data_IF_020154845939
#
_entry.id   IF_020154845939
#
_cell.length_a   1.000
_cell.length_b   1.000
_cell.length_c   1.000
_cell.angle_alpha   90.00
_cell.angle_beta   90.00
_cell.angle_gamma   90.00
#
_symmetry.space_group_name_H-M   'P 1'
#
loop_
_entity.id
_entity.type
_entity.pdbx_description
1 polymer ?
#
# COMPACT_ATOMS: atom_id res chain seq x y z
N UNK A 1 -1.67 -20.93 -2.01
CA UNK A 1 -0.94 -19.95 -1.34
C UNK A 1 0.16 -19.35 -2.43
N UNK A 2 1.12 -20.01 -2.87
CA UNK A 2 1.89 -19.43 -4.01
C UNK A 2 1.26 -18.55 -5.37
N UNK A 3 -0.01 -18.98 -5.67
CA UNK A 3 -0.97 -17.76 -6.40
C UNK A 3 -1.00 -16.90 -5.81
N UNK A 4 -1.65 -16.93 -4.38
CA UNK A 4 -2.04 -15.81 -3.61
C UNK A 4 -1.43 -15.00 -3.13
N UNK A 5 0.19 -15.09 -3.27
CA UNK A 5 1.54 -14.78 -2.79
C UNK A 5 2.25 -13.97 -4.12
N UNK A 6 2.02 -14.62 -5.16
CA UNK A 6 3.03 -14.14 -6.83
C UNK A 6 2.44 -13.63 -7.42
N UNK A 7 0.91 -14.18 -7.69
CA UNK A 7 0.11 -13.67 -8.55
C UNK A 7 0.52 -14.07 -10.30
N UNK A 8 0.86 -15.42 -9.65
CA UNK A 8 1.47 -16.25 -11.14
C UNK A 8 1.69 -17.80 -10.70
N UNK A 9 1.91 -19.28 -11.63
CA UNK A 9 2.15 -20.27 -11.39
C UNK A 9 3.60 -20.89 -12.64
N UNK A 10 4.40 -21.27 -12.31
CA UNK A 10 5.16 -21.92 -13.45
C UNK A 10 4.71 -23.21 -13.39
N UNK A 11 4.03 -24.07 -14.30
CA UNK A 11 3.35 -25.47 -14.59
C UNK A 11 5.08 -26.54 -14.84
N UNK A 12 5.74 -25.88 -15.49
CA UNK A 12 6.77 -26.73 -16.05
C UNK A 12 7.97 -26.99 -15.07
N UNK A 13 7.75 -26.87 -13.72
CA UNK A 13 9.16 -27.02 -12.78
C UNK A 13 9.09 -28.00 -12.40
N UNK A 14 10.20 -28.84 -11.77
CA UNK A 14 9.49 -29.65 -10.71
C UNK A 14 9.63 -28.94 -9.09
N UNK A 15 8.64 -29.50 -8.79
CA UNK A 15 8.53 -29.09 -7.05
C UNK A 15 9.43 -29.79 -5.97
N UNK A 16 10.11 -28.74 -5.65
CA UNK A 16 11.45 -29.48 -4.02
C UNK A 16 10.58 -29.19 -3.08
N UNK A 17 9.88 -30.12 -2.18
CA UNK A 17 9.55 -29.97 -0.92
C UNK A 17 10.93 -30.06 -0.04
N UNK A 18 10.95 -29.05 0.93
CA UNK A 18 12.68 -28.90 1.43
C UNK A 18 12.13 -28.87 3.09
N UNK A 19 10.71 -28.47 3.46
CA UNK A 19 10.53 -28.56 4.65
C UNK A 19 9.10 -29.44 4.73
N UNK A 20 9.08 -29.96 6.10
CA UNK A 20 7.74 -30.69 6.29
C UNK A 20 7.23 -29.82 7.91
N UNK A 21 6.04 -29.45 7.32
CA UNK A 21 6.12 -28.62 9.43
C UNK A 21 4.72 -29.39 9.89
N UNK A 22 5.04 -29.81 10.83
CA UNK A 22 3.49 -30.11 11.52
C UNK A 22 3.22 -29.00 12.91
N UNK A 23 1.88 -29.02 13.06
CA UNK A 23 1.34 -27.88 13.77
C UNK A 23 0.34 -29.25 14.70
N UNK A 24 0.97 -29.54 15.88
CA UNK A 24 -0.33 -29.80 16.84
C UNK A 24 -0.98 -28.93 17.40
N UNK A 25 -2.23 -28.75 17.24
CA UNK A 25 -3.19 -28.14 18.09
C UNK A 25 -3.92 -28.57 18.90
N UNK A 26 -3.76 -28.39 20.18
CA UNK A 26 -4.88 -28.81 21.23
C UNK A 26 -5.32 -27.51 21.95
N UNK A 27 -6.39 -27.73 21.93
CA UNK A 27 -7.43 -27.01 22.69
C UNK A 27 -7.91 -27.31 24.24
N UNK A 28 -8.02 -26.79 25.43
CA UNK A 28 -8.46 -27.17 26.53
C UNK A 28 -10.00 -26.55 26.63
N UNK A 29 -10.67 -25.99 25.59
CA UNK A 29 -12.31 -25.36 26.18
C UNK A 29 -12.27 -24.31 27.07
N UNK A 30 -11.40 -24.22 28.04
CA UNK A 30 -11.52 -23.52 29.45
C UNK A 30 -11.58 -21.98 29.12
N UNK A 31 -12.55 -21.40 28.81
CA UNK A 31 -13.11 -19.90 29.07
C UNK A 31 -12.95 -19.51 30.58
N UNK A 32 -12.20 -18.00 30.47
CA UNK A 32 -11.70 -18.05 31.76
C UNK A 32 -12.40 -16.13 31.90
N UNK A 33 -13.27 -15.76 31.15
CA UNK A 33 -13.92 -14.35 30.64
C UNK A 33 -15.47 -14.69 31.66
N UNK A 34 -14.95 -13.58 32.69
CA UNK A 34 -16.18 -13.55 33.79
C UNK A 34 -17.73 -12.66 32.68
N UNK A 35 -18.22 -13.28 32.90
CA UNK A 35 -19.45 -12.18 31.95
C UNK A 35 -19.67 -11.00 32.94
N UNK A 36 -20.04 -9.96 32.67
CA UNK A 36 -20.55 -8.84 33.44
C UNK A 36 -22.23 -8.51 33.17
N UNK A 37 -23.00 -9.09 34.33
CA UNK A 37 -24.01 -8.67 34.17
C UNK A 37 -24.59 -7.11 34.30
N UNK A 38 -26.18 -7.34 33.63
CA UNK A 38 -26.67 -5.78 33.29
C UNK A 38 -27.12 -5.41 34.39
N UNK A 39 -26.82 -4.35 34.89
CA UNK A 39 -27.03 -3.48 35.79
C UNK A 39 -28.15 -2.88 35.90
N UNK A 40 -29.12 -2.77 34.98
CA UNK A 40 -30.90 -2.41 34.99
C UNK A 40 -31.05 -1.04 35.80
N UNK A 41 -29.70 -0.16 35.27
CA UNK A 41 -30.18 1.08 35.68
C UNK A 41 -29.26 2.26 35.11
N UNK A 42 -29.58 2.98 34.57
CA UNK A 42 -29.06 4.29 33.60
C UNK A 42 -27.54 4.28 34.07
N UNK A 43 -27.01 4.47 32.95
CA UNK A 43 -24.92 4.79 33.16
C UNK A 43 -24.84 5.98 34.14
N UNK A 44 -24.71 5.85 34.97
CA UNK A 44 -23.86 7.16 36.16
C UNK A 44 -22.86 8.23 35.29
N UNK A 45 -23.30 9.39 35.33
CA UNK A 45 -22.49 10.26 35.07
C UNK A 45 -21.60 10.80 36.61
N UNK A 46 -20.37 10.70 36.40
CA UNK A 46 -19.65 11.15 36.96
C UNK A 46 -19.49 12.94 37.27
N UNK A 47 -19.35 13.50 35.95
CA UNK A 47 -19.12 14.75 36.13
C UNK A 47 -19.09 15.07 34.43
N UNK A 48 -19.47 15.81 34.24
CA UNK A 48 -19.45 17.26 32.93
C UNK A 48 -18.39 17.72 32.82
N UNK A 49 -17.81 17.67 31.86
CA UNK A 49 -16.86 18.87 30.91
C UNK A 49 -16.88 19.07 30.25
N UNK A 50 -15.79 20.48 29.63
CA UNK A 50 -16.46 21.08 28.29
C UNK A 50 -15.17 20.97 27.23
N UNK A 51 -15.71 19.81 26.39
CA UNK A 51 -14.52 19.50 25.50
C UNK A 51 -14.18 19.74 23.99
N UNK A 52 -13.60 20.40 23.37
CA UNK A 52 -13.66 21.06 21.65
C UNK A 52 -13.29 19.67 20.60
N UNK A 53 -14.80 19.85 19.70
CA UNK A 53 -14.90 19.00 18.70
C UNK A 53 -14.84 20.07 17.54
N UNK A 54 -14.67 19.54 15.97
CA UNK A 54 -15.28 20.27 15.09
C UNK A 54 -16.04 21.58 14.78
N UNK A 55 -17.19 20.95 15.53
CA UNK A 55 -18.13 22.00 15.36
C UNK A 55 -18.21 23.32 17.01
N UNK A 56 -16.93 22.75 17.63
CA UNK A 56 -16.93 23.55 19.12
C UNK A 56 -17.02 22.92 19.81
N UNK A 57 -16.97 23.92 21.02
CA UNK A 57 -16.97 23.63 22.42
C UNK A 57 -18.49 23.08 22.67
N UNK A 58 -18.12 21.74 23.43
CA UNK A 58 -19.88 20.67 23.69
C UNK A 58 -19.35 20.65 25.17
N UNK A 59 -20.73 20.53 25.84
CA UNK A 59 -20.77 19.86 27.28
C UNK A 59 -20.48 17.89 27.11
N UNK A 60 -19.75 17.44 27.62
CA UNK A 60 -19.24 16.07 27.56
C UNK A 60 -19.44 15.41 28.96
N UNK A 61 -20.19 14.13 28.75
CA UNK A 61 -20.56 13.39 30.26
C UNK A 61 -19.18 12.42 30.04
N UNK A 62 -18.44 12.15 31.23
CA UNK A 62 -17.62 11.62 31.68
C UNK A 62 -18.18 10.44 32.48
N UNK A 63 -17.92 9.11 32.62
CA UNK A 63 -18.07 7.68 33.27
C UNK A 63 -16.93 7.50 32.96
N UNK A 64 -17.18 6.22 34.63
CA UNK A 64 -16.08 5.65 34.99
C UNK A 64 -16.56 4.28 34.52
N UNK A 65 -15.37 3.74 33.76
CA UNK A 65 -15.86 1.86 33.26
C UNK A 65 -16.09 1.32 34.18
N UNK A 66 -15.39 1.00 35.53
CA UNK A 66 -15.98 0.45 36.41
C UNK A 66 -17.17 0.65 37.06
N UNK A 67 -18.26 1.66 36.47
CA UNK A 67 -19.25 1.78 37.13
C UNK A 67 -20.62 2.07 35.73
N UNK A 68 -20.06 0.75 34.85
CA UNK A 68 -21.02 0.49 33.55
C UNK A 68 -21.42 -1.00 33.54
N UNK A 69 -22.25 -0.65 32.53
CA UNK A 69 -22.74 -2.66 32.70
C UNK A 69 -22.94 -2.92 31.48
N UNK A 70 -23.15 -4.30 30.69
CA UNK A 70 -23.71 -4.60 29.69
C UNK A 70 -24.60 -4.04 29.03
N UNK A 71 -25.83 -3.51 29.55
CA UNK A 71 -26.49 -3.14 28.95
C UNK A 71 -26.87 -1.90 28.70
N UNK A 72 -25.45 -1.15 28.97
CA UNK A 72 -24.86 0.43 28.68
C UNK A 72 -25.07 0.53 27.25
N UNK A 73 -25.50 1.43 26.78
CA UNK A 73 -25.23 2.84 25.60
C UNK A 73 -25.04 3.64 25.63
N UNK A 74 -23.90 4.37 25.91
CA UNK A 74 -23.41 5.82 25.36
C UNK A 74 -23.34 6.39 24.58
N UNK A 75 -24.35 7.32 23.99
CA UNK A 75 -23.98 8.29 22.91
C UNK A 75 -23.03 9.69 23.53
N UNK A 76 -22.30 10.10 22.00
CA UNK A 76 -21.59 10.91 22.20
C UNK A 76 -22.31 12.02 21.92
N UNK A 77 -21.48 13.21 22.51
CA UNK A 77 -20.12 13.19 23.33
C UNK A 77 -19.77 12.85 24.64
N UNK A 78 -19.19 11.93 24.60
CA UNK A 78 -18.64 11.50 26.09
C UNK A 78 -17.27 11.11 26.22
N UNK A 79 -16.74 11.18 27.48
CA UNK A 79 -15.54 9.91 27.85
C UNK A 79 -15.78 9.27 28.84
N UNK A 80 -15.05 8.09 28.39
CA UNK A 80 -15.60 6.70 29.44
C UNK A 80 -13.51 6.47 30.01
N UNK A 81 -13.27 6.57 30.97
CA UNK A 81 -12.22 6.60 31.91
C UNK A 81 -11.92 5.30 32.73
N UNK A 82 -11.11 4.26 32.23
CA UNK A 82 -10.64 3.53 32.97
C UNK A 82 -9.42 3.93 33.87
N UNK A 83 -8.94 2.83 34.69
CA UNK A 83 -7.66 2.87 35.38
C UNK A 83 -6.63 3.27 34.35
N UNK A 84 -6.54 2.65 33.15
CA UNK A 84 -5.13 2.55 32.58
C UNK A 84 -5.50 3.41 30.71
N UNK A 85 -6.69 3.40 30.66
CA UNK A 85 -7.24 4.56 29.46
C UNK A 85 -8.39 5.65 29.69
N UNK A 86 -7.85 6.27 28.86
CA UNK A 86 -9.65 7.81 28.69
C UNK A 86 -9.98 6.94 27.07
N UNK A 87 -11.06 6.88 27.17
CA UNK A 87 -11.70 7.02 25.75
C UNK A 87 -12.47 7.55 25.40
N UNK A 88 -12.74 8.24 24.17
CA UNK A 88 -13.36 9.74 23.45
C UNK A 88 -14.41 9.31 22.83
N UNK A 89 -15.65 8.91 23.39
CA UNK A 89 -16.57 8.81 22.11
C UNK A 89 -17.23 10.19 21.51
N UNK A 90 -16.86 10.37 20.31
CA UNK A 90 -17.17 11.69 19.84
C UNK A 90 -19.00 11.45 19.29
N UNK A 91 -19.17 12.76 19.03
CA UNK A 91 -20.38 13.01 17.94
C UNK A 91 -20.58 11.77 17.06
N UNK A 92 -21.88 11.77 17.29
CA UNK A 92 -22.29 10.71 16.08
C UNK A 92 -21.73 9.16 16.43
N UNK A 93 -21.33 8.61 17.29
CA UNK A 93 -20.80 7.73 17.62
C UNK A 93 -21.39 7.08 19.31
N UNK A 94 -21.59 6.18 19.22
CA UNK A 94 -22.61 5.09 20.20
C UNK A 94 -21.13 4.43 20.80
N UNK A 95 -20.77 4.31 21.98
CA UNK A 95 -20.28 3.68 22.85
C UNK A 95 -20.83 2.53 23.53
N UNK A 96 -21.17 1.02 23.15
CA UNK A 96 -21.48 0.15 23.97
C UNK A 96 -20.72 -1.19 24.61
N UNK A 97 -21.10 -1.53 26.05
CA UNK A 97 -20.23 -2.43 26.58
C UNK A 97 -20.49 -3.83 26.88
N UNK A 98 -19.55 -4.69 26.20
CA UNK A 98 -19.90 -6.24 25.65
C UNK A 98 -20.02 -7.21 27.00
N UNK A 99 -20.83 -7.95 26.55
CA UNK A 99 -20.77 -9.00 27.96
C UNK A 99 -19.58 -9.15 28.55
N UNK A 100 -18.39 -8.99 27.67
CA UNK A 100 -17.35 -9.79 28.43
C UNK A 100 -16.88 -8.06 29.31
N UNK A 101 -17.03 -7.00 28.97
CA UNK A 101 -16.68 -5.51 29.71
C UNK A 101 -15.66 -5.18 28.85
N UNK A 102 -15.65 -5.35 27.12
CA UNK A 102 -15.12 -4.38 26.26
C UNK A 102 -16.02 -2.87 25.90
N UNK A 103 -15.16 -2.50 24.96
CA UNK A 103 -15.56 -1.02 24.71
C UNK A 103 -16.20 -1.29 23.43
N UNK A 104 -17.33 -1.24 23.04
CA UNK A 104 -17.89 -1.40 21.28
C UNK A 104 -17.94 -0.41 20.65
N UNK A 105 -17.21 0.55 20.13
CA UNK A 105 -17.83 1.68 19.61
C UNK A 105 -18.44 1.79 18.21
N UNK A 106 -19.73 1.85 18.11
CA UNK A 106 -20.34 2.19 16.83
C UNK A 106 -20.41 3.49 16.23
N UNK A 107 -19.57 3.45 15.10
CA UNK A 107 -18.82 4.82 14.37
C UNK A 107 -20.48 5.39 13.44
N UNK A 108 -21.06 6.38 14.22
CA UNK A 108 -22.45 6.58 13.06
C UNK A 108 -21.62 7.04 11.74
N UNK A 109 -22.73 7.00 11.04
CA UNK A 109 -22.48 7.54 9.15
C UNK A 109 -22.12 8.62 9.00
N UNK A 110 -22.19 10.02 9.79
CA UNK A 110 -21.56 11.41 10.06
C UNK A 110 -22.30 11.79 8.50
N UNK A 111 -21.82 13.12 8.78
CA UNK A 111 -21.96 13.67 7.47
C UNK A 111 -20.31 13.46 6.27
N UNK A 112 -20.72 12.53 5.28
CA UNK A 112 -19.96 12.64 4.42
C UNK A 112 -19.54 13.93 3.72
N UNK A 113 -18.14 14.36 4.09
CA UNK A 113 -17.13 15.41 3.89
C UNK A 113 -17.29 14.89 2.12
N UNK A 114 -17.80 15.85 1.34
CA UNK A 114 -17.63 15.74 -0.16
C UNK A 114 -16.42 16.07 -0.29
N UNK A 115 -15.62 14.67 -0.80
CA UNK A 115 -14.06 15.26 -1.41
C UNK A 115 -13.90 16.02 -2.56
N UNK A 116 -13.46 17.04 -2.02
CA UNK A 116 -13.06 18.57 -2.71
C UNK A 116 -11.41 18.12 -3.01
N UNK A 117 -10.99 19.13 -3.55
CA UNK A 117 -9.88 19.56 -4.33
C UNK A 117 -9.07 20.68 -3.01
N UNK A 118 -10.05 21.01 -2.15
CA UNK A 118 -9.56 21.40 -0.89
C UNK A 118 -8.48 20.60 0.08
N UNK A 119 -7.32 21.71 0.37
CA UNK A 119 -6.33 20.98 0.95
C UNK A 119 -6.31 20.67 2.38
N UNK A 120 -7.30 19.19 2.62
CA UNK A 120 -7.04 18.72 3.85
C UNK A 120 -5.78 18.14 3.70
N UNK A 121 -5.14 18.59 5.25
CA UNK A 121 -3.78 17.69 5.72
C UNK A 121 -4.15 16.13 6.23
N UNK A 122 -5.05 15.83 6.68
CA UNK A 122 -5.23 14.38 7.23
C UNK A 122 -5.97 13.47 5.87
N UNK A 123 -6.31 14.27 4.85
CA UNK A 123 -6.52 13.32 3.40
C UNK A 123 -4.69 13.17 2.86
N UNK A 124 -4.32 14.47 2.78
CA UNK A 124 -3.01 14.14 2.14
C UNK A 124 -2.02 13.35 2.95
N UNK A 125 -1.61 13.36 4.37
CA UNK A 125 -1.41 12.62 4.71
C UNK A 125 -1.69 10.42 4.12
N UNK A 126 -3.02 10.60 4.64
CA UNK A 126 -3.23 9.07 3.77
C UNK A 126 -3.11 8.95 2.73
N UNK A 127 -3.32 9.78 1.55
CA UNK A 127 -2.88 9.78 0.39
C UNK A 127 -1.34 9.33 0.14
N UNK A 128 -0.69 10.40 0.43
CA UNK A 128 0.76 10.07 0.39
C UNK A 128 1.28 8.67 0.83
N UNK A 129 0.62 8.39 2.14
CA UNK A 129 1.03 6.63 3.09
C UNK A 129 0.00 5.69 2.03
N UNK A 130 -0.90 5.49 1.44
CA UNK A 130 -1.94 4.97 0.57
C UNK A 130 -0.56 4.61 -0.99
N UNK A 131 -0.07 5.77 -1.93
CA UNK A 131 0.48 5.56 -2.43
C UNK A 131 2.17 4.85 -2.22
N UNK A 132 2.86 5.13 -1.20
CA UNK A 132 4.05 5.23 -0.71
C UNK A 132 4.05 3.47 -0.31
N UNK A 133 2.69 3.01 0.11
CA UNK A 133 2.95 1.61 0.65
C UNK A 133 2.39 0.93 -0.97
N UNK A 134 1.90 1.25 -1.98
CA UNK A 134 1.63 0.75 -3.35
C UNK A 134 2.69 0.33 -3.69
N UNK A 135 3.66 1.70 -3.96
CA UNK A 135 5.26 2.06 -4.38
C UNK A 135 6.21 0.57 -3.55
N UNK A 136 5.78 0.27 -2.61
CA UNK A 136 6.64 -0.53 -1.65
C UNK A 136 6.20 -1.54 -2.31
N UNK A 137 4.92 -2.02 -1.75
CA UNK A 137 4.38 -3.47 -2.14
C UNK A 137 4.45 -4.18 -3.47
N UNK A 138 4.62 -3.03 -4.67
CA UNK A 138 5.21 -3.42 -5.77
C UNK A 138 6.71 -3.92 -5.73
N UNK A 139 7.34 -3.20 -5.15
CA UNK A 139 8.91 -3.44 -5.02
C UNK A 139 9.15 -4.90 -4.17
N UNK A 140 8.51 -4.72 -3.37
CA UNK A 140 8.41 -6.48 -2.40
C UNK A 140 8.08 -7.45 -3.13
N UNK A 141 7.44 -7.29 -4.20
CA UNK A 141 6.63 -8.54 -4.99
C UNK A 141 7.54 -8.61 -6.10
N UNK A 142 8.03 -7.37 -6.62
CA UNK A 142 9.26 -7.78 -7.70
C UNK A 142 10.20 -9.03 -7.32
N UNK A 143 10.87 -7.79 -6.07
CA UNK A 143 12.27 -9.21 -5.13
C UNK A 143 11.94 -10.30 -4.84
N UNK A 144 10.23 -10.64 -4.41
CA UNK A 144 10.37 -12.07 -4.46
C UNK A 144 9.86 -13.10 -5.07
N UNK A 145 9.80 -11.99 -6.31
CA UNK A 145 9.63 -13.23 -7.74
C UNK A 145 10.76 -12.86 -8.58
N UNK A 146 11.69 -12.09 -8.11
CA UNK A 146 12.49 -12.60 -8.80
C UNK A 146 13.96 -13.63 -8.73
N UNK A 147 14.31 -13.85 -10.23
CA UNK A 147 15.47 -14.89 -9.94
C UNK A 147 16.78 -14.23 -10.00
N UNK A 148 16.60 -13.36 -10.24
CA UNK A 148 18.27 -12.31 -10.27
C UNK A 148 18.94 -11.82 -8.85
N UNK A 149 19.85 -12.24 -8.20
CA UNK A 149 20.26 -12.34 -7.29
C UNK A 149 20.65 -9.96 -7.46
N UNK A 150 20.55 -9.87 -8.02
CA UNK A 150 21.06 -7.91 -8.22
C UNK A 150 19.70 -7.89 -7.41
N UNK A 151 18.41 -8.13 -8.09
CA UNK A 151 16.86 -7.58 -7.57
C UNK A 151 16.68 -8.13 -6.50
N UNK A 152 17.21 -9.63 -6.55
CA UNK A 152 16.46 -10.02 -5.06
C UNK A 152 17.43 -9.92 -3.63
N UNK A 153 18.62 -9.66 -3.92
CA UNK A 153 19.60 -9.59 -2.43
C UNK A 153 19.85 -7.82 -2.64
N UNK A 154 20.42 -7.38 -3.92
CA UNK A 154 20.81 -6.35 -3.70
C UNK A 154 20.10 -4.97 -4.37
N UNK A 155 18.79 -5.55 -4.05
CA UNK A 155 17.81 -4.27 -4.50
C UNK A 155 17.89 -3.39 -5.73
N UNK A 156 18.55 -4.04 -6.59
CA UNK A 156 19.01 -3.01 -7.64
C UNK A 156 17.61 -2.92 -8.55
N UNK A 157 17.00 -2.35 -7.59
CA UNK A 157 15.39 -1.81 -8.64
C UNK A 157 14.61 -1.07 -8.19
N UNK A 158 14.07 0.19 -9.00
CA UNK A 158 13.20 0.89 -8.67
C UNK A 158 11.70 1.04 -8.86
N UNK A 159 10.34 1.03 -7.73
CA UNK A 159 9.50 1.24 -8.20
C UNK A 159 8.25 2.28 -7.97
N UNK A 160 7.98 3.18 -8.69
CA UNK A 160 7.36 4.42 -8.35
C UNK A 160 6.25 4.47 -9.42
N UNK A 161 5.02 5.89 -8.99
CA UNK A 161 4.03 6.09 -9.29
C UNK A 161 3.86 6.89 -10.01
N UNK A 162 3.31 7.58 -11.28
CA UNK A 162 3.83 8.74 -12.27
C UNK A 162 2.20 9.38 -11.62
N UNK A 163 1.83 10.75 -11.72
CA UNK A 163 0.39 11.51 -12.42
C UNK A 163 0.55 11.32 -13.94
N UNK A 164 -0.50 12.36 -14.37
CA UNK A 164 -1.18 12.28 -15.59
C UNK A 164 0.29 12.75 -16.51
N UNK A 165 0.37 14.34 -16.01
CA UNK A 165 1.47 14.70 -16.64
C UNK A 165 3.25 13.75 -16.22
N UNK A 166 3.32 12.88 -15.98
CA UNK A 166 4.34 12.26 -15.56
C UNK A 166 5.07 12.69 -14.66
N UNK A 167 4.76 13.45 -13.40
CA UNK A 167 5.42 13.96 -12.39
C UNK A 167 5.33 12.80 -11.11
N UNK A 168 6.64 13.09 -10.55
CA UNK A 168 6.61 11.36 -9.65
C UNK A 168 5.73 11.85 -8.39
N UNK A 169 5.02 10.74 -8.12
CA UNK A 169 3.94 10.97 -7.21
C UNK A 169 4.04 10.60 -5.64
N UNK A 170 5.14 9.03 -5.84
CA UNK A 170 5.79 8.01 -4.48
C UNK A 170 6.78 7.27 -5.59
N UNK A 171 7.82 7.28 -4.56
CA UNK A 171 8.68 5.63 -4.70
C UNK A 171 9.22 5.07 -3.94
N UNK A 172 9.32 3.93 -4.07
CA UNK A 172 9.87 2.77 -3.19
C UNK A 172 11.48 3.13 -2.66
N UNK A 173 11.87 3.00 -1.60
CA UNK A 173 12.90 3.49 -1.21
C UNK A 173 14.41 2.39 -1.11
N UNK A 174 14.56 2.51 -2.36
CA UNK A 174 15.76 1.92 -2.76
C UNK A 174 17.15 1.66 -3.39
N UNK A 175 17.04 2.77 -4.64
CA UNK A 175 18.19 3.59 -5.57
C UNK A 175 17.76 5.04 -5.32
N UNK A 176 18.06 5.91 -4.97
CA UNK A 176 17.63 7.68 -5.52
C UNK A 176 18.53 7.51 -6.52
N UNK A 177 19.40 7.19 -7.27
CA UNK A 177 19.53 7.12 -8.77
C UNK A 177 19.15 7.53 -9.85
N UNK A 178 17.68 6.50 -9.91
CA UNK A 178 16.79 6.16 -10.70
C UNK A 178 15.72 7.16 -10.96
N UNK A 179 15.45 8.18 -9.72
CA UNK A 179 14.24 9.23 -9.54
C UNK A 179 14.48 9.79 -10.86
N UNK A 180 15.62 10.31 -11.09
CA UNK A 180 15.25 11.68 -12.15
C UNK A 180 15.47 11.14 -13.82
N UNK A 181 16.16 9.85 -14.23
CA UNK A 181 15.87 9.29 -15.04
C UNK A 181 14.55 8.62 -15.23
N UNK A 182 13.75 7.90 -14.46
CA UNK A 182 12.56 7.55 -14.56
C UNK A 182 11.53 8.40 -15.11
N UNK A 183 11.24 9.58 -14.22
CA UNK A 183 10.66 10.74 -14.52
C UNK A 183 10.55 11.00 -16.12
N UNK A 184 11.91 11.26 -16.89
CA UNK A 184 11.92 12.37 -18.05
C UNK A 184 11.19 10.34 -19.01
N UNK A 185 12.02 9.74 -18.76
CA UNK A 185 11.79 8.30 -19.47
C UNK A 185 10.02 8.42 -19.53
N UNK A 186 8.99 8.32 -18.17
CA UNK A 186 7.40 8.34 -18.60
C UNK A 186 7.28 9.81 -18.85
N UNK A 187 7.67 11.14 -18.86
CA UNK A 187 7.53 12.16 -20.05
C UNK A 187 7.35 12.20 -21.19
N UNK A 188 8.54 11.81 -21.78
CA UNK A 188 8.63 11.17 -23.34
C UNK A 188 7.82 10.58 -23.93
N UNK A 189 7.71 8.76 -22.82
CA UNK A 189 6.39 8.12 -23.35
C UNK A 189 5.24 8.69 -23.53
N UNK A 190 5.09 9.43 -22.96
CA UNK A 190 3.51 10.26 -22.91
C UNK A 190 3.66 11.21 -23.89
N UNK A 191 4.63 12.51 -24.24
CA UNK A 191 4.43 13.02 -25.14
C UNK A 191 4.88 12.12 -26.85
N UNK A 192 5.44 11.18 -26.90
CA UNK A 192 5.46 10.56 -28.09
C UNK A 192 4.56 9.36 -28.46
N UNK A 193 3.75 8.73 -27.28
CA UNK A 193 2.71 7.70 -27.45
C UNK A 193 1.18 8.61 -27.49
N UNK A 194 1.14 9.80 -26.95
CA UNK A 194 -0.22 10.49 -26.61
C UNK A 194 -1.50 9.74 -26.82
N UNK A 195 -1.92 9.58 -27.50
CA UNK A 195 -3.59 8.99 -27.76
C UNK A 195 -3.11 7.45 -28.20
N UNK A 196 -2.06 6.33 -28.61
CA UNK A 196 -2.15 5.61 -28.51
C UNK A 196 -1.38 5.22 -27.70
N UNK A 197 -1.74 5.59 -26.12
CA UNK A 197 -1.40 4.55 -25.06
C UNK A 197 -3.30 4.33 -24.39
N UNK A 198 -3.45 3.50 -24.40
CA UNK A 198 -4.67 2.51 -24.02
C UNK A 198 -4.53 1.31 -22.64
N UNK A 199 -5.21 0.95 -21.84
CA UNK A 199 -5.52 0.25 -21.41
C UNK A 199 -4.68 -0.94 -21.38
N UNK A 200 -3.94 -1.80 -20.19
CA UNK A 200 -3.42 -2.84 -20.71
C UNK A 200 -1.77 -2.98 -21.20
N UNK A 201 -2.23 -1.78 -22.06
CA UNK A 201 -0.40 -1.88 -22.83
C UNK A 201 1.00 -1.86 -21.81
N UNK A 202 1.78 -2.13 -22.28
CA UNK A 202 2.67 -2.03 -21.64
C UNK A 202 4.31 -2.01 -22.11
N UNK A 203 4.66 -0.73 -21.99
CA UNK A 203 6.27 -0.23 -22.99
C UNK A 203 7.15 -0.44 -22.15
N UNK A 204 8.06 -1.30 -22.75
CA UNK A 204 9.37 -1.46 -22.48
C UNK A 204 10.24 -0.23 -23.15
N UNK A 205 11.03 0.62 -22.15
CA UNK A 205 12.37 1.56 -22.73
C UNK A 205 13.57 1.44 -22.01
N UNK A 206 14.73 1.04 -22.97
CA UNK A 206 16.20 1.38 -22.55
C UNK A 206 16.69 2.48 -23.05
N UNK A 207 16.31 3.48 -24.36
CA UNK A 207 16.92 4.26 -25.10
C UNK A 207 17.41 5.02 -24.43
N UNK A 208 18.19 5.65 -24.80
CA UNK A 208 19.20 7.08 -24.35
C UNK A 208 18.36 8.30 -24.54
N UNK A 209 17.97 8.25 -25.37
CA UNK A 209 17.55 9.57 -26.08
C UNK A 209 15.75 9.75 -25.40
N UNK A 210 15.58 8.25 -24.54
CA UNK A 210 13.87 8.04 -24.11
C UNK A 210 14.66 7.60 -22.50
N UNK A 211 15.24 8.15 -21.60
CA UNK A 211 15.79 8.65 -20.53
C UNK A 211 16.44 6.95 -19.64
N UNK A 212 17.00 6.27 -20.81
CA UNK A 212 17.54 5.19 -20.27
C UNK A 212 18.92 5.14 -19.48
N UNK A 213 19.37 4.88 -18.78
CA UNK A 213 20.93 4.82 -18.02
C UNK A 213 21.54 4.30 -18.55
N UNK A 214 22.06 3.11 -19.01
CA UNK A 214 23.09 2.22 -19.60
C UNK A 214 22.00 1.26 -20.13
N UNK A 215 22.83 0.48 -21.05
CA UNK A 215 21.79 -0.56 -21.96
C UNK A 215 21.33 -1.88 -21.00
N UNK A 216 21.72 -2.32 -19.55
CA UNK A 216 21.58 -3.29 -19.38
C UNK A 216 19.92 -2.46 -18.48
N UNK A 217 19.88 -1.37 -17.78
CA UNK A 217 18.71 -1.49 -17.42
C UNK A 217 17.32 -1.13 -18.24
N UNK A 218 16.44 -1.88 -17.64
CA UNK A 218 15.21 -2.03 -18.49
C UNK A 218 13.75 -0.99 -17.62
N UNK A 219 13.52 -0.28 -18.32
CA UNK A 219 12.05 0.65 -17.60
C UNK A 219 11.28 0.05 -18.18
N UNK A 220 10.08 -0.55 -17.36
CA UNK A 220 8.82 -1.03 -18.03
C UNK A 220 7.75 0.02 -17.37
N UNK A 221 6.97 0.60 -18.27
CA UNK A 221 6.07 1.49 -17.84
C UNK A 221 4.14 0.85 -18.13
N UNK A 222 3.46 1.13 -17.40
CA UNK A 222 2.00 0.29 -17.82
C UNK A 222 0.99 1.23 -17.13
N UNK A 223 0.53 2.24 -18.38
CA UNK A 223 -0.54 3.27 -17.88
C UNK A 223 -1.71 2.10 -17.66
N UNK A 224 -2.09 3.27 -16.33
CA UNK A 224 -3.28 2.87 -15.59
C UNK A 224 -4.27 3.74 -15.95
N UNK A 225 -5.56 3.39 -16.44
CA UNK A 225 -6.47 4.01 -16.61
C UNK A 225 -7.58 3.69 -15.44
N UNK A 226 -8.03 5.15 -14.77
CA UNK A 226 -9.08 5.26 -13.62
C UNK A 226 -9.62 6.78 -14.76
N UNK A 227 -10.85 7.06 -14.87
CA UNK A 227 -11.62 7.78 -15.10
C UNK A 227 -10.97 9.49 -14.92
N UNK A 228 -10.03 9.36 -14.66
CA UNK A 228 -9.22 10.63 -14.42
C UNK A 228 -7.49 10.87 -13.68
N UNK A 229 -6.90 9.72 -13.92
CA UNK A 229 -5.75 9.10 -13.36
C UNK A 229 -5.12 8.05 -14.64
N UNK A 230 -3.87 8.68 -15.39
CA UNK A 230 -2.68 7.77 -15.89
C UNK A 230 -1.87 7.74 -14.80
N UNK A 231 -1.60 6.28 -13.89
CA UNK A 231 -1.05 5.53 -12.96
C UNK A 231 0.26 5.11 -14.22
N UNK A 232 1.63 5.43 -14.45
CA UNK A 232 2.31 4.37 -14.87
C UNK A 232 3.08 3.88 -13.30
N UNK A 233 2.89 2.84 -13.53
CA UNK A 233 4.14 1.91 -12.48
C UNK A 233 5.29 1.77 -13.50
N UNK A 234 6.70 2.00 -13.14
CA UNK A 234 7.59 1.89 -13.62
C UNK A 234 8.41 0.74 -12.67
N UNK A 235 9.51 -0.18 -13.72
CA UNK A 235 10.16 -1.19 -12.98
C UNK A 235 11.32 -0.33 -14.19
N UNK A 236 12.42 -0.49 -13.14
CA UNK A 236 13.69 -0.12 -13.32
C UNK A 236 14.29 -1.25 -12.71
N UNK A 237 15.46 -1.85 -13.40
CA UNK A 237 16.73 -2.91 -12.84
C UNK A 237 17.95 -2.90 -13.90
N UNK A 238 18.78 -3.35 -12.89
CA UNK A 238 20.14 -3.69 -13.23
C UNK A 238 20.58 -4.90 -13.59
N UNK A 239 20.86 -5.65 -14.65
CA UNK A 239 21.55 -6.87 -14.83
C UNK A 239 22.73 -6.76 -14.93
N UNK A 240 23.38 -6.47 -13.50
CA UNK A 240 24.58 -6.68 -13.03
C UNK A 240 25.16 -8.38 -13.44
N UNK A 241 26.13 -9.02 -14.53
CA UNK A 241 25.92 -10.48 -14.87
C UNK A 241 24.50 -10.81 -15.94
N UNK A 242 24.26 -10.84 -17.18
CA UNK A 242 23.80 -11.49 -17.82
C UNK A 242 24.04 -12.62 -18.34
N UNK A 243 23.77 -14.03 -17.36
CA UNK A 243 23.75 -15.19 -18.06
C UNK A 243 24.09 -14.89 -19.61
N UNK A 244 24.16 -15.68 -20.51
CA UNK A 244 24.04 -15.27 -21.80
C UNK A 244 22.85 -15.71 -22.36
N UNK A 245 21.85 -16.04 -21.69
CA UNK A 245 19.78 -16.08 -21.88
C UNK A 245 19.67 -15.09 -22.48
N UNK A 246 19.82 -13.57 -21.78
CA UNK A 246 19.50 -12.62 -22.12
C UNK A 246 19.87 -11.77 -23.57
N UNK A 247 21.40 -11.78 -23.45
CA UNK A 247 21.62 -12.25 -24.55
C UNK A 247 21.31 -12.44 -26.06
N UNK A 248 20.58 -13.89 -25.74
CA UNK A 248 20.42 -14.33 -26.74
C UNK A 248 18.45 -13.58 -27.16
N UNK A 249 18.24 -13.37 -26.53
CA UNK A 249 16.74 -12.66 -26.32
C UNK A 249 16.61 -10.83 -26.87
N UNK A 250 18.30 -10.82 -26.37
CA UNK A 250 18.32 -9.14 -26.88
C UNK A 250 19.26 -9.20 -28.48
N UNK A 251 19.39 -10.84 -28.86
CA UNK A 251 20.46 -10.61 -30.40
C UNK A 251 22.16 -10.14 -29.64
N UNK A 252 22.48 -10.57 -28.46
CA UNK A 252 23.65 -10.26 -28.84
C UNK A 252 24.38 -11.78 -28.20
N UNK A 253 25.08 -11.37 -29.06
CA UNK A 253 26.80 -12.46 -28.64
C UNK A 253 27.70 -12.01 -27.56
N UNK A 254 27.58 -11.40 -25.94
CA UNK A 254 29.22 -11.44 -25.25
C UNK A 254 28.76 -10.97 -24.29
N UNK A 255 29.08 -11.21 -23.11
CA UNK A 255 28.95 -11.08 -21.27
C UNK A 255 29.23 -9.30 -21.79
N UNK A 256 28.38 -9.27 -21.26
CA UNK A 256 28.17 -7.61 -20.66
C UNK A 256 29.76 -6.91 -20.22
N UNK A 257 30.42 -6.15 -20.72
CA UNK A 257 31.28 -5.01 -20.40
C UNK A 257 31.05 -4.09 -21.83
N UNK A 258 31.10 -2.91 -20.87
CA UNK A 258 30.33 -1.63 -21.60
C UNK A 258 31.47 -1.69 -22.98
N UNK A 259 30.18 -1.71 -23.88
CA UNK A 259 30.24 -1.82 -25.52
C UNK A 259 29.49 -0.83 -26.18
N UNK A 260 30.06 0.14 -27.34
CA UNK A 260 29.87 1.35 -27.28
C UNK A 260 29.13 1.25 -29.04
N UNK A 261 28.96 0.10 -29.05
CA UNK A 261 27.72 0.03 -30.66
C UNK A 261 26.66 -1.31 -30.44
N UNK A 262 25.41 -1.07 -29.21
CA UNK A 262 24.26 -1.47 -29.41
C UNK A 262 23.12 -0.85 -29.33
N UNK A 263 22.05 -1.73 -30.02
CA UNK A 263 21.04 -0.39 -30.73
C UNK A 263 20.09 -0.61 -29.34
N UNK A 264 19.53 0.51 -28.63
CA UNK A 264 18.42 0.29 -27.98
C UNK A 264 17.29 0.58 -28.52
N UNK A 265 16.29 -0.07 -27.79
CA UNK A 265 14.96 -0.29 -27.80
C UNK A 265 13.61 0.35 -26.88
N UNK A 266 12.79 0.51 -28.35
CA UNK A 266 11.63 0.36 -27.51
C UNK A 266 10.81 -0.15 -27.71
N UNK A 267 9.87 -0.77 -27.39
CA UNK A 267 8.72 -1.47 -27.75
C UNK A 267 7.85 -1.30 -27.06
N UNK A 268 6.62 -1.63 -27.56
CA UNK A 268 5.29 -1.24 -26.94
C UNK A 268 4.44 -2.82 -27.31
N UNK A 269 4.29 -3.46 -26.12
CA UNK A 269 3.34 -4.60 -26.24
C UNK A 269 1.78 -4.45 -25.69
N UNK A 270 1.51 -5.58 -26.56
CA UNK A 270 -0.05 -5.23 -25.98
C UNK A 270 -0.61 -6.43 -25.14
N UNK A 271 -1.43 -6.51 -24.77
CA UNK A 271 -2.05 -7.92 -23.78
C UNK A 271 -2.92 -8.77 -24.68
#
# INVERSE_FOLDING_TARGET
RYMKEFGFTIPSRNIVVDDLRVRGTGSTGIRFEACIRPGGRPARVETVTKCYFEEGFMDTNVYLLGDLSCDHSINGPAIIIDKNSTVLVEPDCTASITEYGDIQISVGSGKQKSIGPELDTIQLSIFSHRFMSIAEQMGRILQRTAISTNIKERLDFSCALFGPDGGLVSNAPHIPVHLGAMQETVQFQIKNLQDDLKEGDVILSNHPSAGGSHLPDLTVITPVHLHIIYSICVIWYCPCRASRRIDDVLGGKTVCRYSSHRTAAVRKYMK
#
